data_IF_396629936830
#
_entry.id   IF_396629936830
#
_cell.length_a   1.000
_cell.length_b   1.000
_cell.length_c   1.000
_cell.angle_alpha   90.00
_cell.angle_beta   90.00
_cell.angle_gamma   90.00
#
_symmetry.space_group_name_H-M   'P 1'
#
loop_
_entity.id
_entity.type
_entity.pdbx_description
1 polymer ?
#
# COMPACT_ATOMS: atom_id res chain seq x y z
N UNK A 1 -30.33 -19.62 -7.64
CA UNK A 1 -29.62 -18.08 -7.87
C UNK A 1 -28.03 -18.31 -8.29
N UNK A 2 -27.87 -17.26 -9.52
CA UNK A 2 -26.77 -17.15 -9.61
C UNK A 2 -26.15 -16.43 -8.90
N UNK A 3 -24.74 -16.77 -8.19
CA UNK A 3 -24.14 -15.87 -7.37
C UNK A 3 -23.09 -15.41 -8.44
N UNK A 4 -23.14 -13.70 -8.28
CA UNK A 4 -22.04 -12.81 -8.93
C UNK A 4 -21.63 -12.24 -7.65
N UNK A 5 -20.37 -12.14 -7.79
CA UNK A 5 -19.77 -11.38 -6.79
C UNK A 5 -19.46 -10.42 -7.45
N UNK A 6 -19.56 -9.15 -6.49
CA UNK A 6 -19.60 -8.02 -7.16
C UNK A 6 -17.89 -7.28 -6.78
N UNK A 7 -17.56 -7.06 -7.60
CA UNK A 7 -15.88 -6.50 -7.99
C UNK A 7 -16.34 -4.65 -8.31
N UNK A 8 -17.01 -3.98 -8.23
CA UNK A 8 -17.24 -2.87 -8.42
C UNK A 8 -16.38 -1.86 -7.39
N UNK A 9 -15.71 -0.51 -7.73
CA UNK A 9 -15.67 0.00 -7.30
C UNK A 9 -16.31 1.66 -7.30
N UNK A 10 -16.81 1.46 -8.42
CA UNK A 10 -17.72 2.96 -8.98
C UNK A 10 -18.05 3.53 -7.87
N UNK A 11 -17.75 4.76 -8.06
CA UNK A 11 -18.14 6.02 -7.22
C UNK A 11 -17.42 5.65 -5.50
N UNK A 12 -16.49 4.65 -5.55
CA UNK A 12 -15.97 5.11 -3.92
C UNK A 12 -15.21 6.14 -3.83
N UNK A 13 -14.78 6.65 -2.78
CA UNK A 13 -13.57 7.18 -2.51
C UNK A 13 -12.56 6.71 -1.96
N UNK A 14 -11.33 6.94 -2.46
CA UNK A 14 -10.47 6.23 -2.44
C UNK A 14 -8.94 7.39 -1.99
N UNK A 15 -8.59 7.06 -0.82
CA UNK A 15 -6.71 7.92 -0.35
C UNK A 15 -6.11 7.03 -0.59
N UNK A 16 -4.99 7.03 -1.19
CA UNK A 16 -3.51 6.62 -1.65
C UNK A 16 -2.30 7.59 -1.23
N UNK A 17 -1.71 6.74 -0.14
CA UNK A 17 -0.40 7.97 -0.03
C UNK A 17 0.55 7.22 -0.84
N UNK A 18 1.72 7.93 -1.22
CA UNK A 18 2.51 7.59 -2.09
C UNK A 18 1.98 7.39 -3.68
N UNK A 19 1.13 7.91 -3.95
CA UNK A 19 0.10 7.73 -5.29
C UNK A 19 1.02 8.69 -6.10
N UNK A 20 1.75 9.44 -6.31
CA UNK A 20 2.48 10.06 -7.27
C UNK A 20 3.35 9.10 -8.15
N UNK A 21 3.36 7.84 -8.07
CA UNK A 21 4.76 7.05 -8.83
C UNK A 21 4.28 5.16 -7.88
N UNK A 22 5.29 4.77 -8.81
CA UNK A 22 5.31 3.30 -8.12
C UNK A 22 3.98 2.34 -8.56
N UNK A 23 4.04 1.49 -7.09
CA UNK A 23 2.63 1.07 -6.71
C UNK A 23 1.55 1.67 -6.75
N UNK A 24 1.70 2.87 -5.63
CA UNK A 24 0.79 3.87 -5.24
C UNK A 24 0.07 4.42 -6.51
N UNK A 25 1.09 4.83 -7.73
CA UNK A 25 0.31 5.15 -8.71
C UNK A 25 -0.59 4.58 -9.81
N UNK A 26 -0.07 3.08 -9.91
CA UNK A 26 -0.50 2.38 -10.53
C UNK A 26 -1.86 1.84 -10.01
N UNK A 27 -1.48 2.25 -8.32
CA UNK A 27 -3.35 1.66 -8.08
C UNK A 27 -4.08 3.24 -8.50
N UNK A 28 -3.92 4.30 -8.23
CA UNK A 28 -4.52 5.77 -8.61
C UNK A 28 -5.31 5.45 -10.01
N UNK A 29 -4.18 5.14 -11.11
CA UNK A 29 -4.83 5.03 -12.00
C UNK A 29 -6.06 3.78 -12.39
N UNK A 30 -5.86 2.50 -11.74
CA UNK A 30 -6.62 1.43 -11.54
C UNK A 30 -7.56 2.13 -10.91
N UNK A 31 -7.55 2.59 -10.01
CA UNK A 31 -9.26 2.58 -9.33
C UNK A 31 -9.77 3.72 -10.08
N UNK A 32 -8.99 5.17 -10.95
CA UNK A 32 -9.88 6.13 -11.33
C UNK A 32 -11.11 5.40 -12.82
N UNK A 33 -9.77 4.43 -13.69
CA UNK A 33 -10.60 3.33 -14.75
C UNK A 33 -11.33 2.85 -14.54
N UNK A 34 -11.24 2.47 -13.22
CA UNK A 34 -13.02 1.66 -12.51
C UNK A 34 -13.91 2.65 -12.02
N UNK A 35 -13.96 3.87 -12.16
CA UNK A 35 -14.78 4.70 -11.74
C UNK A 35 -14.81 5.49 -10.21
N UNK A 36 -13.75 4.90 -9.99
CA UNK A 36 -13.80 5.87 -8.51
C UNK A 36 -13.17 7.22 -8.19
N UNK A 37 -13.43 7.63 -7.24
CA UNK A 37 -12.93 8.99 -7.02
C UNK A 37 -11.73 8.60 -6.11
N UNK A 38 -10.25 9.47 -6.77
CA UNK A 38 -8.70 9.25 -6.24
C UNK A 38 -8.48 10.52 -6.01
N UNK A 39 -7.97 10.24 -4.57
CA UNK A 39 -6.97 11.59 -3.86
C UNK A 39 -5.46 10.63 -3.71
N UNK A 40 -4.60 11.38 -4.00
CA UNK A 40 -3.18 11.09 -3.90
C UNK A 40 -2.49 12.14 -2.79
N UNK A 41 -1.89 11.48 -1.78
CA UNK A 41 -1.50 11.96 -1.20
C UNK A 41 0.15 11.59 -1.30
N UNK A 42 0.97 13.08 -1.03
CA UNK A 42 2.87 12.53 -1.40
C UNK A 42 3.63 13.72 -1.51
N UNK A 43 4.47 13.44 -0.97
CA UNK A 43 5.90 14.43 -0.32
C UNK A 43 6.10 14.71 -1.93
N UNK A 44 6.09 14.61 -3.08
CA UNK A 44 6.40 14.62 -4.41
C UNK A 44 5.52 15.13 -5.12
N UNK A 45 5.43 16.11 -6.16
CA UNK A 45 4.29 16.91 -7.03
C UNK A 45 4.14 15.87 -8.13
N UNK A 46 2.99 15.60 -8.23
CA UNK A 46 2.15 15.10 -9.64
C UNK A 46 3.36 15.49 -10.53
N UNK A 47 3.75 14.05 -11.40
CA UNK A 47 4.63 14.11 -12.74
C UNK A 47 3.32 15.34 -14.54
N UNK A 48 4.23 15.44 -14.77
CA UNK A 48 3.36 16.36 -15.79
C UNK A 48 2.65 14.78 -16.89
N UNK A 49 1.02 15.49 -17.32
CA UNK A 49 0.26 14.27 -17.72
C UNK A 49 -0.09 13.80 -16.49
N UNK A 50 -0.32 13.74 -15.56
CA UNK A 50 -0.92 13.23 -14.78
C UNK A 50 -2.67 13.42 -14.95
N UNK A 51 -3.31 12.73 -14.52
CA UNK A 51 -4.57 12.59 -14.64
C UNK A 51 -5.43 14.04 -13.77
N UNK A 52 -6.03 14.67 -14.28
CA UNK A 52 -6.38 15.70 -13.82
C UNK A 52 -7.79 15.77 -12.81
N UNK A 53 -8.59 14.90 -13.09
CA UNK A 53 -9.46 13.55 -12.04
C UNK A 53 -8.75 13.58 -10.97
N UNK A 54 -7.83 13.08 -10.80
CA UNK A 54 -7.09 12.70 -9.30
C UNK A 54 -6.68 14.04 -8.52
N UNK A 55 -7.17 13.99 -7.55
CA UNK A 55 -6.88 14.83 -6.80
C UNK A 55 -5.49 14.63 -5.89
N UNK A 56 -4.76 15.78 -5.80
CA UNK A 56 -3.49 15.91 -5.16
C UNK A 56 -3.47 16.56 -4.25
N UNK A 57 -2.67 16.48 -2.85
CA UNK A 57 -2.95 16.82 -1.82
C UNK A 57 -0.93 16.22 -1.19
N UNK A 58 0.02 17.74 -0.93
CA UNK A 58 1.50 17.57 -0.22
C UNK A 58 1.07 17.16 0.68
N UNK A 59 1.31 15.90 1.50
CA UNK A 59 1.21 15.81 2.74
C UNK A 59 2.71 14.77 3.18
N UNK A 60 3.23 14.94 4.42
CA UNK A 60 4.44 13.82 5.24
C UNK A 60 3.63 13.24 5.34
N UNK A 61 3.35 11.70 5.25
CA UNK A 61 2.82 10.59 6.64
C UNK A 61 3.33 11.08 8.13
N UNK A 62 4.49 11.13 8.28
CA UNK A 62 4.76 11.77 9.81
C UNK A 62 4.72 12.76 10.10
N UNK A 63 3.58 13.58 9.72
CA UNK A 63 3.16 14.62 10.35
C UNK A 63 1.68 14.20 10.90
N UNK A 64 1.55 14.38 12.27
CA UNK A 64 0.08 14.31 12.94
C UNK A 64 -0.94 15.39 12.41
N UNK A 65 -0.44 16.11 12.99
CA UNK A 65 -0.90 17.82 12.56
C UNK A 65 -1.94 17.82 11.16
N UNK A 66 -0.28 17.33 10.33
CA UNK A 66 -0.91 17.54 8.63
C UNK A 66 -1.53 16.10 8.32
N UNK A 67 -1.66 15.29 9.22
CA UNK A 67 -2.64 14.22 8.64
C UNK A 67 -3.60 14.05 9.22
N UNK A 68 -4.09 15.03 10.50
CA UNK A 68 -5.36 15.63 10.94
C UNK A 68 -6.15 16.79 10.24
N UNK A 69 -5.35 17.00 9.86
CA UNK A 69 -5.40 18.50 8.98
C UNK A 69 -6.41 17.59 7.36
N UNK A 70 -5.72 17.25 7.07
CA UNK A 70 -6.09 16.24 5.57
C UNK A 70 -7.59 15.87 6.14
N UNK A 71 -7.98 15.04 7.19
CA UNK A 71 -8.81 14.14 7.70
C UNK A 71 -9.70 14.94 7.64
N UNK A 72 -9.49 16.16 8.46
CA UNK A 72 -10.81 17.15 8.54
C UNK A 72 -11.60 17.72 7.20
N UNK A 73 -10.71 17.74 6.39
CA UNK A 73 -10.86 18.12 5.11
C UNK A 73 -11.57 16.95 4.10
N UNK A 74 -10.92 16.25 4.53
CA UNK A 74 -12.00 14.58 3.54
C UNK A 74 -13.41 14.63 3.98
N UNK A 75 -14.67 14.82 3.15
CA UNK A 75 -15.66 14.71 3.63
C UNK A 75 -16.47 13.29 3.33
N UNK A 76 -16.25 12.53 2.50
CA UNK A 76 -16.19 10.74 2.16
C UNK A 76 -14.58 10.31 1.57
N UNK A 77 -14.82 8.90 2.60
CA UNK A 77 -13.74 8.22 2.05
C UNK A 77 -14.21 6.81 2.64
N UNK A 78 -14.01 5.78 1.44
CA UNK A 78 -14.71 4.89 1.19
C UNK A 78 -13.03 3.91 1.67
N UNK A 79 -12.03 3.89 1.74
CA UNK A 79 -10.90 2.77 1.44
C UNK A 79 -9.60 4.18 1.59
N UNK A 80 -8.79 3.33 2.58
CA UNK A 80 -7.30 4.09 2.46
C UNK A 80 -6.14 3.24 1.94
N UNK A 81 -5.54 3.30 1.02
CA UNK A 81 -4.51 2.71 0.79
C UNK A 81 -3.03 3.58 1.10
N UNK A 82 -2.34 3.01 1.81
CA UNK A 82 -0.75 3.56 2.48
C UNK A 82 0.46 2.88 1.91
N UNK A 83 0.37 3.32 0.37
CA UNK A 83 1.44 3.17 -0.33
C UNK A 83 2.94 3.84 -0.38
N UNK A 84 2.67 5.04 0.43
CA UNK A 84 3.99 5.83 0.81
C UNK A 84 5.55 4.93 1.39
N UNK A 85 6.34 5.02 1.10
CA UNK A 85 7.73 4.41 1.57
C UNK A 85 8.86 4.82 0.82
N UNK A 86 9.49 4.33 1.59
CA UNK A 86 11.20 4.35 0.99
C UNK A 86 11.82 3.20 1.66
N UNK A 87 12.94 3.60 0.43
CA UNK A 87 14.13 1.82 1.11
C UNK A 87 15.90 2.41 0.75
N UNK A 88 16.37 2.66 2.39
CA UNK A 88 17.22 3.42 2.20
C UNK A 88 18.41 2.14 2.67
N UNK A 89 18.27 0.88 2.17
CA UNK A 89 19.12 -0.04 1.55
C UNK A 89 20.25 -0.17 3.28
N UNK A 90 21.51 -0.26 2.63
CA UNK A 90 22.77 -0.15 3.89
C UNK A 90 22.66 1.02 4.94
N UNK A 91 22.50 1.95 4.65
CA UNK A 91 22.07 3.17 5.59
C UNK A 91 21.54 3.07 6.61
N UNK A 92 20.55 1.80 6.63
CA UNK A 92 19.38 1.99 7.83
C UNK A 92 20.04 1.01 9.01
N UNK A 93 20.96 0.75 8.78
CA UNK A 93 21.90 0.08 9.36
C UNK A 93 22.60 1.40 10.83
N UNK A 94 22.11 2.53 10.42
CA UNK A 94 22.42 4.12 10.90
C UNK A 94 20.91 3.83 12.00
N UNK A 95 21.14 4.49 13.09
CA UNK A 95 19.73 4.32 14.30
C UNK A 95 18.74 5.46 13.83
N UNK A 96 19.41 6.37 13.38
CA UNK A 96 18.27 7.68 12.57
C UNK A 96 17.28 7.01 11.35
N UNK A 97 18.06 6.17 10.70
CA UNK A 97 17.32 6.31 9.19
C UNK A 97 16.32 5.04 9.39
N UNK A 98 17.24 3.76 10.00
CA UNK A 98 16.02 3.04 10.95
C UNK A 98 14.76 3.86 11.70
N UNK A 99 14.89 4.38 12.36
CA UNK A 99 13.56 5.28 12.71
C UNK A 99 12.72 5.99 12.15
N UNK A 100 13.24 6.29 10.80
CA UNK A 100 12.90 7.12 10.11
C UNK A 100 12.08 6.33 9.11
N UNK A 101 13.00 5.26 8.49
CA UNK A 101 11.75 3.80 7.54
C UNK A 101 10.60 3.56 8.64
N UNK A 102 10.96 2.90 10.25
CA UNK A 102 9.37 2.71 10.87
C UNK A 102 8.78 3.69 10.74
N UNK A 103 9.23 4.74 10.86
CA UNK A 103 8.03 6.00 11.19
C UNK A 103 6.84 5.94 9.79
N UNK A 104 7.71 6.25 9.19
CA UNK A 104 7.04 6.07 7.36
C UNK A 104 6.07 5.04 7.06
N UNK A 105 6.88 3.85 7.57
CA UNK A 105 5.81 2.61 6.84
C UNK A 105 5.00 1.72 7.71
N UNK A 106 4.95 2.20 9.20
CA UNK A 106 4.60 1.41 10.14
C UNK A 106 3.67 2.56 11.18
N UNK A 107 4.32 3.90 12.21
CA UNK A 107 4.00 4.61 12.38
C UNK A 107 2.85 5.47 11.48
N UNK A 108 2.88 5.92 10.35
CA UNK A 108 2.45 6.60 9.67
C UNK A 108 1.20 5.81 9.01
N UNK A 109 1.39 4.69 8.75
CA UNK A 109 0.14 3.64 8.69
C UNK A 109 -1.13 3.89 9.28
N UNK A 110 -0.31 3.81 11.44
CA UNK A 110 -1.28 3.50 12.34
C UNK A 110 -1.79 5.21 12.47
N UNK A 111 -0.83 6.35 11.77
CA UNK A 111 -1.90 7.85 12.19
C UNK A 111 -3.05 7.84 11.15
N UNK A 112 -2.35 7.08 9.71
CA UNK A 112 -3.38 7.23 9.18
C UNK A 112 -5.06 6.48 9.21
N UNK A 113 -4.76 5.03 9.80
CA UNK A 113 -5.81 4.40 10.22
C UNK A 113 -6.50 4.90 11.23
N UNK A 114 -5.76 5.74 12.14
CA UNK A 114 -6.52 6.48 12.75
C UNK A 114 -7.43 7.40 12.78
N UNK A 115 -7.12 8.45 12.24
CA UNK A 115 -7.23 9.61 11.99
C UNK A 115 -8.47 9.45 10.58
N UNK A 116 -8.20 8.26 10.02
CA UNK A 116 -9.47 8.00 8.84
C UNK A 116 -10.40 6.93 8.94
N UNK A 117 -10.28 6.68 10.36
CA UNK A 117 -11.35 5.68 11.18
C UNK A 117 -12.75 5.77 11.35
N UNK A 118 -12.95 7.21 11.39
CA UNK A 118 -14.43 7.84 11.34
C UNK A 118 -14.88 7.67 9.96
N UNK A 119 -14.41 7.89 8.92
CA UNK A 119 -14.63 8.02 8.09
C UNK A 119 -15.14 6.60 7.10
N UNK A 120 -14.15 5.72 7.07
CA UNK A 120 -14.06 4.49 6.86
C UNK A 120 -15.27 3.59 7.81
N UNK A 121 -15.66 4.14 9.00
CA UNK A 121 -16.76 3.56 9.74
C UNK A 121 -17.70 3.88 8.87
N UNK A 122 -17.96 5.40 8.75
CA UNK A 122 -19.40 5.98 8.31
C UNK A 122 -19.30 5.53 6.89
N UNK A 123 -18.76 4.41 6.27
CA UNK A 123 -18.95 3.85 4.82
C UNK A 123 -18.85 2.96 4.99
N UNK A 124 -18.91 1.91 5.91
CA UNK A 124 -17.73 0.25 6.30
C UNK A 124 -17.14 0.47 5.20
N UNK A 125 -16.07 1.05 5.34
CA UNK A 125 -14.87 1.25 4.20
C UNK A 125 -13.91 0.03 4.64
N UNK A 126 -12.54 -0.16 4.09
CA UNK A 126 -11.46 -0.36 4.15
C UNK A 126 -10.05 -0.12 4.08
N UNK A 127 -9.24 -0.74 5.09
CA UNK A 127 -7.99 -0.20 4.51
C UNK A 127 -7.10 -1.40 4.09
N UNK A 128 -6.07 -0.87 3.21
CA UNK A 128 -5.41 -1.69 2.27
C UNK A 128 -3.84 -1.40 2.74
N UNK A 129 -3.16 -2.50 3.78
CA UNK A 129 -1.42 -1.90 4.10
C UNK A 129 -1.12 -2.33 2.70
N UNK A 130 0.30 -2.03 2.43
CA UNK A 130 1.54 -2.37 1.94
C UNK A 130 2.61 -3.19 2.97
N UNK A 131 2.30 -4.62 2.72
CA UNK A 131 3.74 -5.43 3.43
C UNK A 131 4.67 -5.62 2.01
N UNK A 132 5.75 -6.39 2.21
CA UNK A 132 6.52 -6.97 1.32
C UNK A 132 6.81 -8.43 1.13
N UNK A 133 7.10 -9.00 0.33
CA UNK A 133 8.17 -10.44 0.72
C UNK A 133 8.68 -10.45 2.00
N UNK A 134 9.40 -9.20 1.86
CA UNK A 134 10.25 -9.03 3.38
C UNK A 134 9.35 -9.09 4.25
N UNK A 135 8.54 -9.14 4.46
CA UNK A 135 7.41 -9.47 6.22
C UNK A 135 7.65 -11.02 6.44
N UNK A 136 8.44 -11.73 5.17
CA UNK A 136 8.69 -13.29 5.53
C UNK A 136 9.60 -13.44 5.59
N UNK A 137 10.54 -12.63 5.29
CA UNK A 137 11.89 -12.84 5.55
C UNK A 137 12.72 -11.93 5.59
N UNK A 138 13.79 -11.99 6.16
CA UNK A 138 15.11 -10.69 6.38
C UNK A 138 15.65 -10.71 4.89
N UNK A 139 16.15 -9.27 4.76
CA UNK A 139 16.71 -8.50 4.00
C UNK A 139 18.06 -7.94 4.60
N UNK A 140 19.18 -8.37 4.33
CA UNK A 140 20.55 -8.09 4.96
C UNK A 140 20.96 -7.15 4.90
N UNK A 141 20.58 -6.31 3.55
CA UNK A 141 20.67 -4.82 2.89
C UNK A 141 19.87 -3.54 3.42
N UNK A 142 18.21 -4.34 4.23
CA UNK A 142 17.44 -3.49 4.29
C UNK A 142 16.59 -3.66 5.73
N UNK A 143 18.05 -3.51 6.83
CA UNK A 143 16.67 -4.66 8.03
C UNK A 143 15.46 -3.26 8.74
N UNK A 144 15.66 -2.40 8.45
CA UNK A 144 14.84 -1.17 8.83
C UNK A 144 13.39 -1.30 8.28
N UNK A 145 13.45 -1.44 7.15
CA UNK A 145 12.88 -2.00 5.55
C UNK A 145 11.72 -3.25 6.03
N UNK A 146 12.74 -4.35 6.41
CA UNK A 146 11.93 -5.50 6.94
C UNK A 146 11.03 -5.67 8.02
N UNK A 147 11.70 -5.34 8.76
CA UNK A 147 11.15 -4.90 10.46
C UNK A 147 10.14 -4.27 10.41
N UNK A 148 10.00 -3.33 9.57
CA UNK A 148 8.75 -2.62 9.20
C UNK A 148 7.51 -2.90 8.40
N UNK A 149 8.13 -4.37 7.46
CA UNK A 149 7.13 -4.57 6.58
C UNK A 149 6.62 -5.61 7.05
N UNK A 150 7.46 -6.39 8.10
CA UNK A 150 6.73 -7.68 9.10
C UNK A 150 5.46 -7.00 10.57
N UNK A 151 6.44 -5.94 10.86
CA UNK A 151 5.41 -5.19 11.47
C UNK A 151 4.10 -4.89 10.66
N UNK A 152 4.04 -4.46 9.96
CA UNK A 152 2.64 -3.68 8.88
C UNK A 152 1.56 -5.22 8.94
N UNK A 153 2.66 -6.16 8.47
CA UNK A 153 1.82 -7.71 8.86
C UNK A 153 0.61 -7.95 10.13
N UNK A 154 1.49 -7.43 11.04
CA UNK A 154 0.92 -7.53 12.48
C UNK A 154 0.08 -6.63 12.95
N UNK A 155 0.90 -5.54 12.43
CA UNK A 155 -0.52 -4.04 12.59
C UNK A 155 -2.01 -4.70 12.20
N UNK A 156 -1.72 -4.83 10.98
CA UNK A 156 -3.22 -5.74 9.78
C UNK A 156 -3.95 -6.26 10.43
N UNK A 157 -3.59 -6.86 11.32
CA UNK A 157 -4.00 -8.18 11.84
C UNK A 157 -4.78 -7.75 13.45
N UNK A 158 -4.25 -6.66 13.67
CA UNK A 158 -4.64 -5.90 15.39
C UNK A 158 -5.55 -4.66 14.87
N UNK A 159 -5.35 -4.13 13.78
CA UNK A 159 -6.40 -2.96 13.23
C UNK A 159 -7.77 -3.77 12.85
N UNK A 160 -7.64 -4.76 12.10
CA UNK A 160 -8.63 -6.10 11.52
C UNK A 160 -9.22 -6.45 12.40
N UNK A 161 -8.95 -6.96 14.06
CA UNK A 161 -10.05 -7.22 15.22
C UNK A 161 -10.53 -5.94 15.61
N UNK A 162 -9.76 -4.53 16.26
CA UNK A 162 -10.12 -3.81 16.52
C UNK A 162 -11.31 -2.60 15.72
N UNK A 163 -11.36 -2.70 14.51
CA UNK A 163 -11.70 -1.82 13.44
C UNK A 163 -13.09 -2.63 13.14
N UNK A 164 -13.40 -3.94 13.66
CA UNK A 164 -14.22 -5.10 13.34
C UNK A 164 -15.50 -4.42 13.52
N UNK A 165 -15.96 -4.42 15.41
CA UNK A 165 -17.16 -3.41 15.47
C UNK A 165 -17.38 -2.30 15.09
N UNK A 166 -16.81 -1.65 14.35
CA UNK A 166 -16.89 -0.27 13.02
C UNK A 166 -17.27 -0.62 11.76
N UNK A 167 -17.40 -1.73 11.81
CA UNK A 167 -17.57 -2.66 10.24
C UNK A 167 -16.34 -2.28 8.89
N UNK A 168 -15.49 -1.93 9.66
CA UNK A 168 -13.99 -1.47 9.12
C UNK A 168 -13.02 -2.93 8.80
N UNK A 169 -12.77 -2.86 7.46
CA UNK A 169 -11.83 -4.13 6.81
C UNK A 169 -10.78 -3.54 7.03
N UNK A 170 -9.61 -4.46 7.32
CA UNK A 170 -8.16 -3.74 7.58
C UNK A 170 -7.47 -5.02 6.41
N UNK A 171 -6.97 -4.98 5.99
CA UNK A 171 -5.92 -5.83 4.42
C UNK A 171 -4.81 -5.92 4.36
N UNK A 172 -4.19 -6.54 3.84
CA UNK A 172 -2.49 -5.93 3.39
C UNK A 172 -2.25 -6.77 2.00
N UNK A 173 -1.33 -5.75 1.28
CA UNK A 173 -1.36 -6.51 0.33
C UNK A 173 0.99 -6.52 0.52
N UNK A 174 0.86 -8.03 -0.40
CA UNK A 174 2.70 -7.93 0.31
C UNK A 174 2.84 -8.43 -1.02
N UNK A 175 3.16 -7.38 -1.65
CA UNK A 175 4.07 -7.49 -3.32
C UNK A 175 5.84 -8.34 -2.83
N UNK A 176 5.70 -8.95 -4.40
CA UNK A 176 7.42 -9.29 -4.92
C UNK A 176 8.06 -8.36 -5.28
N UNK A 177 9.00 -8.18 -6.28
CA UNK A 177 10.02 -8.01 -6.97
C UNK A 177 9.01 -7.04 -8.21
N UNK A 178 8.80 -5.95 -7.95
CA UNK A 178 7.69 -4.79 -8.78
C UNK A 178 8.92 -3.47 -9.29
N UNK A 179 8.64 -3.44 -10.30
CA UNK A 179 9.26 -2.47 -11.25
C UNK A 179 9.25 -1.48 -11.00
N UNK A 180 9.66 -0.53 -10.15
CA UNK A 180 9.29 1.11 -10.02
C UNK A 180 10.88 1.55 -9.26
N UNK A 181 11.02 2.79 -9.02
CA UNK A 181 12.13 3.78 -9.01
C UNK A 181 12.83 3.05 -7.79
N UNK A 182 12.19 3.01 -6.65
CA UNK A 182 12.80 1.80 -5.42
C UNK A 182 13.51 0.73 -6.05
N UNK A 183 12.65 0.13 -6.71
CA UNK A 183 13.95 -1.19 -7.42
C UNK A 183 14.88 -0.68 -8.53
N UNK A 184 15.03 0.30 -9.01
CA UNK A 184 15.63 0.26 -10.00
C UNK A 184 17.15 -0.51 -9.62
N UNK A 185 17.62 0.40 -9.08
CA UNK A 185 19.26 -0.09 -8.85
C UNK A 185 19.43 -1.28 -8.69
N UNK A 186 18.06 -2.37 -8.00
CA UNK A 186 18.42 -3.34 -8.22
C UNK A 186 18.43 -4.49 -9.63
N UNK A 187 17.29 -3.68 -10.31
CA UNK A 187 17.30 -4.21 -11.94
C UNK A 187 18.23 -3.81 -12.81
N UNK A 188 19.11 -2.72 -12.55
CA UNK A 188 20.29 -2.21 -12.95
C UNK A 188 21.92 -3.09 -12.52
N UNK A 189 21.64 -3.79 -11.62
CA UNK A 189 22.93 -4.79 -11.23
C UNK A 189 22.73 -6.06 -11.71
N UNK A 190 23.29 -6.36 -13.04
CA UNK A 190 23.32 -7.31 -13.17
C UNK A 190 23.06 -8.62 -12.82
N UNK A 191 23.90 -9.32 -11.34
CA UNK A 191 23.83 -10.09 -10.78
C UNK A 191 23.36 -10.36 -9.37
N UNK A 192 22.74 -9.01 -8.95
CA UNK A 192 21.53 -9.04 -8.52
C UNK A 192 20.58 -9.49 -9.02
N UNK A 193 20.04 -9.12 -10.47
CA UNK A 193 18.71 -8.96 -11.21
C UNK A 193 18.72 -10.21 -11.53
N UNK A 194 20.09 -11.18 -11.78
CA UNK A 194 20.33 -12.71 -12.31
C UNK A 194 19.21 -13.17 -10.99
N UNK A 195 20.11 -12.81 -9.58
CA UNK A 195 19.88 -13.95 -8.53
C UNK A 195 18.04 -13.59 -8.28
N UNK A 196 17.82 -12.74 -8.53
CA UNK A 196 16.12 -12.28 -7.79
C UNK A 196 15.09 -13.11 -9.41
N UNK A 197 15.86 -13.23 -10.70
CA UNK A 197 14.55 -13.59 -11.40
C UNK A 197 15.11 -15.34 -11.64
N UNK A 198 16.32 -15.45 -11.10
CA UNK A 198 16.27 -17.31 -10.56
C UNK A 198 15.36 -17.70 -9.68
N UNK A 199 14.77 -16.93 -8.63
CA UNK A 199 13.55 -17.38 -7.51
C UNK A 199 12.30 -17.13 -7.97
N UNK A 200 12.02 -16.37 -9.21
CA UNK A 200 10.40 -16.05 -9.29
C UNK A 200 9.82 -17.20 -10.23
N UNK A 201 9.30 -17.98 -9.91
CA UNK A 201 8.81 -18.94 -11.19
C UNK A 201 8.84 -18.50 -12.53
N UNK A 202 8.02 -17.57 -12.55
CA UNK A 202 7.92 -16.49 -13.92
C UNK A 202 8.57 -16.24 -14.37
N UNK A 203 9.91 -16.36 -13.76
CA UNK A 203 11.28 -15.68 -14.69
C UNK A 203 11.46 -14.51 -14.71
N UNK A 204 10.42 -13.09 -14.44
CA UNK A 204 10.41 -11.90 -14.27
C UNK A 204 10.18 -10.86 -12.92
N UNK A 205 10.14 -10.00 -13.27
CA UNK A 205 9.79 -8.58 -12.63
C UNK A 205 8.14 -8.23 -12.98
N UNK A 206 7.49 -7.93 -11.98
CA UNK A 206 6.37 -7.83 -11.83
C UNK A 206 6.15 -5.89 -12.22
N UNK A 207 5.17 -6.08 -12.90
CA UNK A 207 4.57 -4.33 -13.42
C UNK A 207 3.84 -3.85 -12.25
N UNK A 208 3.87 -2.80 -11.69
CA UNK A 208 3.07 -1.65 -10.31
C UNK A 208 1.44 -2.70 -11.15
N UNK A 209 1.30 -2.30 -12.40
CA UNK A 209 -0.64 -2.59 -12.62
C UNK A 209 -0.74 -3.87 -12.27
N UNK A 210 0.35 -5.38 -12.19
CA UNK A 210 -0.22 -6.52 -11.95
C UNK A 210 -0.66 -6.45 -10.49
N UNK A 211 -0.74 -5.79 -9.62
CA UNK A 211 -0.78 -5.35 -7.89
C UNK A 211 -2.54 -4.97 -7.95
N UNK A 212 -3.06 -4.25 -9.16
CA UNK A 212 -4.04 -3.44 -9.55
C UNK A 212 -5.95 -4.25 -8.76
N UNK A 213 -5.49 -5.35 -9.17
CA UNK A 213 -6.43 -7.00 -9.21
C UNK A 213 -6.64 -7.04 -7.36
N UNK A 214 -5.73 -7.10 -6.70
CA UNK A 214 -5.70 -7.15 -5.31
C UNK A 214 -6.50 -6.25 -4.67
N UNK A 215 -6.15 -5.17 -5.23
CA UNK A 215 -5.98 -4.09 -4.65
C UNK A 215 -8.10 -3.23 -4.84
N UNK A 216 -8.20 -3.69 -6.00
CA UNK A 216 -9.73 -3.80 -6.29
C UNK A 216 -10.42 -4.51 -6.05
N UNK A 217 -10.18 -6.00 -5.02
CA UNK A 217 -10.80 -6.97 -4.89
C UNK A 217 -10.71 -6.34 -3.40
N UNK A 218 -9.59 -6.38 -2.46
CA UNK A 218 -9.89 -6.00 -1.34
C UNK A 218 -10.76 -4.53 -0.96
N UNK A 219 -10.78 -3.72 -2.05
CA UNK A 219 -11.91 -2.51 -2.07
C UNK A 219 -13.23 -3.20 -2.12
N UNK A 220 -13.84 -4.30 -3.09
CA UNK A 220 -15.00 -4.14 -3.41
C UNK A 220 -15.76 -5.12 -2.38
N UNK A 221 -16.84 -5.21 -2.44
CA UNK A 221 -17.97 -5.81 -1.60
C UNK A 221 -17.57 -7.72 -1.79
N UNK A 222 -16.93 -8.16 -3.08
CA UNK A 222 -16.82 -9.33 -3.01
C UNK A 222 -15.61 -9.71 -2.01
N UNK A 223 -15.06 -8.68 -1.46
CA UNK A 223 -14.22 -9.19 -0.17
C UNK A 223 -14.72 -9.23 0.97
N UNK A 224 -16.15 -8.75 1.37
CA UNK A 224 -16.42 -8.93 2.43
C UNK A 224 -16.60 -9.36 3.82
N UNK A 225 -16.06 -10.77 4.08
CA UNK A 225 -15.93 -11.60 4.60
C UNK A 225 -13.92 -11.94 5.02
N UNK A 226 -13.08 -11.11 4.09
CA UNK A 226 -11.91 -11.03 3.99
C UNK A 226 -11.19 -9.81 5.28
N UNK A 227 -10.84 -10.37 6.30
CA UNK A 227 -10.16 -9.15 7.04
C UNK A 227 -9.13 -10.21 8.28
N UNK A 228 -8.07 -9.08 8.09
CA UNK A 228 -6.86 -9.66 9.14
C UNK A 228 -5.71 -10.27 8.01
N UNK A 229 -6.11 -10.29 6.89
CA UNK A 229 -5.19 -11.64 5.61
C UNK A 229 -3.89 -10.36 4.81
N UNK A 230 -2.97 -11.40 4.75
CA UNK A 230 -2.10 -10.61 3.70
C UNK A 230 -1.94 -11.04 2.77
N UNK A 231 -1.99 -11.07 1.67
CA UNK A 231 -2.23 -11.35 0.14
C UNK A 231 -0.91 -11.54 -0.42
N UNK A 232 -0.01 -12.20 -0.65
CA UNK A 232 0.94 -12.10 -1.63
C UNK A 232 0.72 -12.08 -2.68
N UNK A 233 1.48 -11.20 -3.71
CA UNK A 233 1.11 -10.64 -5.00
C UNK A 233 2.63 -10.77 -5.64
N UNK A 234 3.37 -11.86 -5.79
CA UNK A 234 4.75 -11.86 -5.88
C UNK A 234 5.39 -13.39 -6.78
N UNK A 235 4.54 -13.01 -7.83
CA UNK A 235 4.61 -14.69 -8.58
C UNK A 235 5.17 -16.20 -8.22
N UNK A 236 4.54 -16.03 -7.28
CA UNK A 236 5.00 -17.44 -6.79
C UNK A 236 6.41 -17.31 -5.42
N UNK A 237 7.33 -16.10 -5.76
CA UNK A 237 8.68 -15.73 -5.10
C UNK A 237 8.60 -16.43 -3.52
N UNK A 238 7.87 -16.13 -2.74
CA UNK A 238 7.35 -16.72 -1.53
C UNK A 238 7.00 -18.38 -1.07
N UNK A 239 7.09 -18.92 -2.06
CA UNK A 239 6.34 -20.20 -2.13
C UNK A 239 7.68 -20.91 -2.98
N UNK A 240 8.83 -20.44 -2.97
CA UNK A 240 9.69 -21.21 -3.85
C UNK A 240 11.11 -21.00 -2.82
#
# INVERSE_FOLDING_TARGET
>A
MAINPDFSVAGKHILITGGTGGIGGAFAKAFLDHGAHVIVVDLAAPKDGTDQRIRYEKLDVRDDAAVEALARRVEKLDVVIHCAGRLARWEEYQPEVFKDILDIHLVGNLRLANAFRPHLKASNGCLINIGSMYSYFGASHAPAYSAAKSAVVSLTKSLAISFAEDGIRVNAIAPGWIKTEISRAGRENPEFNKKVVARIPGGEWAEPEDLAGAAIFLASPASKLINGVTIPVDGGYTAS
#
